data_IF_591546349811
#
_entry.id   IF_591546349811
#
_cell.length_a   1.000
_cell.length_b   1.000
_cell.length_c   1.000
_cell.angle_alpha   90.00
_cell.angle_beta   90.00
_cell.angle_gamma   90.00
#
_symmetry.space_group_name_H-M   'P 1'
#
loop_
_entity.id
_entity.type
_entity.pdbx_description
1 polymer ?
#
# COMPACT_ATOMS: atom_id res chain seq x y z
N UNK A 1 18.17 -15.99 0.77
CA UNK A 1 18.92 -15.36 -0.08
C UNK A 1 20.05 -15.25 -0.11
N UNK A 2 20.57 -15.42 -1.83
CA UNK A 2 22.22 -15.57 -1.71
C UNK A 2 22.62 -14.69 -3.29
N UNK A 3 23.88 -14.67 -3.37
CA UNK A 3 24.49 -13.24 -4.71
C UNK A 3 24.14 -13.84 -5.29
N UNK A 4 23.80 -15.51 -6.15
CA UNK A 4 23.73 -15.49 -7.28
C UNK A 4 22.23 -16.73 -7.23
N UNK A 5 21.56 -15.86 -6.64
CA UNK A 5 19.67 -16.05 -6.90
C UNK A 5 19.46 -15.06 -7.96
N UNK A 6 18.92 -15.64 -8.57
CA UNK A 6 18.44 -15.08 -9.73
C UNK A 6 17.05 -14.09 -9.46
N UNK A 7 16.68 -13.20 -9.85
CA UNK A 7 15.27 -12.44 -9.76
C UNK A 7 14.71 -11.47 -11.19
N UNK A 8 13.47 -11.52 -11.19
CA UNK A 8 12.57 -11.01 -12.01
C UNK A 8 11.94 -9.90 -11.63
N UNK A 9 11.39 -9.03 -12.76
CA UNK A 9 10.03 -8.43 -11.89
C UNK A 9 8.77 -8.92 -12.74
N UNK A 10 7.74 -9.26 -12.00
CA UNK A 10 6.32 -8.94 -13.00
C UNK A 10 6.25 -7.97 -14.00
N UNK A 11 5.26 -8.42 -14.62
CA UNK A 11 4.90 -7.81 -16.13
C UNK A 11 4.10 -6.23 -15.41
N UNK A 12 3.56 -6.34 -14.50
CA UNK A 12 2.05 -5.52 -13.99
C UNK A 12 2.64 -4.23 -13.60
N UNK A 13 3.62 -4.30 -13.46
CA UNK A 13 4.07 -3.22 -12.43
C UNK A 13 4.24 -1.68 -13.21
N UNK A 14 3.45 -0.62 -12.94
CA UNK A 14 3.32 0.63 -12.96
C UNK A 14 4.13 1.32 -11.99
N UNK A 15 5.33 1.62 -12.29
CA UNK A 15 6.16 2.72 -11.14
C UNK A 15 5.78 4.33 -11.87
N UNK A 16 4.94 4.98 -11.35
CA UNK A 16 4.75 6.49 -10.65
C UNK A 16 6.14 7.21 -9.95
N UNK A 17 7.05 7.62 -10.14
CA UNK A 17 7.90 8.40 -9.52
C UNK A 17 7.66 9.38 -8.69
N UNK A 18 7.00 9.81 -7.73
CA UNK A 18 7.24 10.88 -7.18
C UNK A 18 8.62 10.61 -5.89
N UNK A 19 9.72 11.59 -6.82
CA UNK A 19 10.72 12.11 -5.90
C UNK A 19 10.77 12.50 -4.54
N UNK A 20 9.80 13.81 -4.60
CA UNK A 20 9.66 14.13 -3.29
C UNK A 20 9.13 13.93 -2.53
N UNK A 21 7.99 13.21 -2.46
CA UNK A 21 7.20 12.24 -1.18
C UNK A 21 8.16 10.81 -0.88
N UNK A 22 9.09 10.07 -1.91
CA UNK A 22 9.78 9.70 -1.51
C UNK A 22 10.77 10.08 -0.72
N UNK A 23 11.32 11.29 -0.79
CA UNK A 23 12.44 11.60 -0.04
C UNK A 23 11.72 12.52 1.44
N UNK A 24 10.69 13.20 1.12
CA UNK A 24 10.05 13.46 2.23
C UNK A 24 9.23 12.55 3.46
N UNK A 25 8.79 11.77 3.12
CA UNK A 25 8.13 10.74 3.80
C UNK A 25 8.77 9.51 4.12
N UNK A 26 9.38 8.80 3.17
CA UNK A 26 9.85 7.31 3.18
C UNK A 26 10.88 7.32 3.49
N UNK A 27 11.91 8.24 2.82
CA UNK A 27 13.44 7.64 3.40
C UNK A 27 14.14 7.85 5.27
N UNK A 28 13.18 9.16 5.48
CA UNK A 28 13.15 8.77 7.20
C UNK A 28 12.79 7.72 7.65
N UNK A 29 11.48 7.07 7.37
CA UNK A 29 11.27 5.77 8.05
C UNK A 29 12.27 4.50 7.44
N UNK A 30 12.43 4.32 6.14
CA UNK A 30 13.16 3.08 5.54
C UNK A 30 14.79 2.99 5.63
N UNK A 31 15.13 4.71 5.73
CA UNK A 31 16.53 4.70 5.57
C UNK A 31 17.04 5.00 4.02
N UNK A 32 18.55 5.69 3.67
CA UNK A 32 18.93 5.87 2.49
C UNK A 32 19.14 4.39 1.90
N UNK A 33 19.70 3.29 2.12
CA UNK A 33 19.80 2.14 1.67
C UNK A 33 18.75 1.71 1.04
N UNK A 34 17.53 1.39 1.77
CA UNK A 34 16.20 0.99 1.24
C UNK A 34 15.91 1.94 -0.14
N UNK A 35 15.99 3.37 -0.04
CA UNK A 35 15.41 4.32 -1.04
C UNK A 35 16.10 4.47 -1.94
N UNK A 36 17.31 3.92 -2.00
CA UNK A 36 18.65 3.53 -3.11
C UNK A 36 18.06 2.35 -3.88
N UNK A 37 17.94 1.39 -2.87
CA UNK A 37 17.81 0.40 -3.53
C UNK A 37 16.52 -0.08 -4.31
N UNK A 38 15.32 0.84 -4.14
CA UNK A 38 14.28 1.30 -4.52
C UNK A 38 14.27 1.83 -6.06
N UNK A 39 15.07 2.88 -5.33
CA UNK A 39 15.34 3.78 -6.74
C UNK A 39 15.97 3.22 -8.30
N UNK A 40 17.20 2.38 -7.45
CA UNK A 40 17.77 1.11 -8.30
C UNK A 40 16.71 0.11 -9.16
N UNK A 41 16.08 -0.37 -8.68
CA UNK A 41 14.76 -1.23 -9.42
C UNK A 41 13.88 -1.00 -10.04
N UNK A 42 13.45 0.15 -9.67
CA UNK A 42 12.96 1.28 -10.85
C UNK A 42 13.49 1.14 -12.00
N UNK A 43 14.43 1.71 -11.74
CA UNK A 43 15.88 2.24 -13.32
C UNK A 43 15.76 1.35 -14.14
N UNK A 44 15.33 -0.21 -13.61
CA UNK A 44 15.87 -1.20 -14.01
C UNK A 44 14.74 -2.25 -14.31
N UNK A 45 13.79 -1.80 -14.10
CA UNK A 45 12.46 -2.53 -14.76
C UNK A 45 12.25 -2.53 -16.01
N UNK A 46 12.05 -3.80 -16.34
CA UNK A 46 11.79 -4.43 -17.82
C UNK A 46 10.45 -5.09 -18.11
N UNK A 47 9.78 -5.17 -17.60
CA UNK A 47 8.20 -6.10 -17.54
C UNK A 47 8.44 -7.78 -17.31
N UNK A 48 9.41 -8.28 -16.54
CA UNK A 48 9.31 -9.41 -16.44
C UNK A 48 10.46 -9.80 -17.59
N UNK A 49 11.35 -9.20 -19.32
CA UNK A 49 11.63 -9.86 -19.85
C UNK A 49 12.75 -10.28 -19.38
N UNK A 50 13.83 -10.43 -19.15
CA UNK A 50 14.88 -10.53 -17.84
C UNK A 50 15.41 -11.08 -16.37
N UNK A 51 16.23 -12.45 -16.11
CA UNK A 51 16.40 -12.43 -15.04
C UNK A 51 17.60 -12.12 -14.69
N UNK A 52 17.64 -11.55 -13.49
CA UNK A 52 18.95 -10.85 -13.40
C UNK A 52 19.53 -11.92 -11.92
N UNK A 53 20.91 -11.33 -11.45
CA UNK A 53 21.07 -11.84 -9.95
C UNK A 53 21.19 -10.67 -8.65
N UNK A 54 20.82 -11.39 -7.99
CA UNK A 54 21.09 -10.05 -6.80
C UNK A 54 22.74 -9.43 -6.46
N UNK A 55 23.67 -10.82 -7.12
CA UNK A 55 24.90 -10.17 -7.35
C UNK A 55 25.43 -8.52 -8.36
N UNK A 56 24.38 -8.36 -9.26
CA UNK A 56 24.10 -7.12 -9.94
C UNK A 56 24.19 -5.89 -9.01
N UNK A 57 23.10 -6.45 -8.01
CA UNK A 57 23.00 -5.03 -6.94
C UNK A 57 23.63 -4.63 -6.32
N UNK A 58 24.30 -5.85 -5.68
CA UNK A 58 25.32 -6.06 -4.73
C UNK A 58 26.41 -4.93 -5.05
N UNK A 59 27.14 -5.21 -6.57
CA UNK A 59 27.99 -4.80 -6.87
C UNK A 59 27.66 -3.37 -7.64
N UNK A 60 26.90 -2.68 -8.23
CA UNK A 60 26.29 -1.49 -8.27
C UNK A 60 26.15 -0.94 -7.27
N UNK A 61 25.24 -0.87 -6.24
CA UNK A 61 25.20 -0.20 -5.22
C UNK A 61 26.20 -0.28 -4.04
N UNK A 62 27.27 -0.86 -3.98
CA UNK A 62 28.42 -1.19 -3.21
C UNK A 62 27.70 -2.18 -1.87
N UNK A 63 26.37 -3.24 -1.92
CA UNK A 63 26.05 -3.36 -0.77
C UNK A 63 26.30 -5.17 -0.21
N UNK A 64 26.74 -4.78 1.26
CA UNK A 64 26.29 -6.19 1.44
C UNK A 64 25.35 -6.79 1.53
N UNK A 65 25.36 -8.64 1.78
CA UNK A 65 24.04 -9.22 1.54
C UNK A 65 22.71 -8.87 2.27
N UNK A 66 23.23 -8.67 3.92
CA UNK A 66 22.71 -8.21 5.22
C UNK A 66 22.30 -6.67 4.81
N UNK A 67 22.38 -6.25 4.44
CA UNK A 67 21.99 -4.71 3.76
C UNK A 67 21.05 -4.88 2.78
N UNK A 68 20.97 -5.52 1.43
CA UNK A 68 20.31 -5.70 0.65
C UNK A 68 18.78 -6.86 1.06
N UNK A 69 19.40 -7.75 2.27
CA UNK A 69 17.97 -8.16 2.67
C UNK A 69 17.05 -7.28 3.25
N UNK A 70 18.41 -6.57 4.37
CA UNK A 70 17.41 -5.44 5.56
C UNK A 70 16.55 -4.94 4.69
N UNK A 71 17.28 -3.85 3.71
CA UNK A 71 16.30 -2.96 2.63
C UNK A 71 15.33 -3.53 1.74
N UNK A 72 15.10 -4.97 1.37
CA UNK A 72 13.92 -5.19 0.67
C UNK A 72 12.96 -5.33 2.05
N UNK A 73 13.18 -5.83 3.19
CA UNK A 73 12.05 -6.29 4.14
C UNK A 73 11.27 -4.70 4.80
N UNK A 74 12.35 -3.83 4.77
CA UNK A 74 11.93 -2.08 4.77
C UNK A 74 11.19 -1.88 4.08
N UNK A 75 11.03 -2.20 2.78
CA UNK A 75 10.57 -1.54 1.09
C UNK A 75 9.21 -2.40 1.44
N UNK A 76 9.27 -3.97 1.90
CA UNK A 76 8.01 -4.51 1.78
C UNK A 76 7.10 -4.12 2.70
N UNK A 77 7.93 -3.56 4.22
CA UNK A 77 6.95 -3.62 5.40
C UNK A 77 6.02 -2.34 5.06
N UNK A 78 6.76 -1.77 4.25
CA UNK A 78 6.10 -0.43 4.20
C UNK A 78 5.37 -0.16 2.38
N UNK A 79 4.99 -1.75 2.23
CA UNK A 79 4.57 -1.59 0.65
C UNK A 79 5.08 -0.91 -0.81
N UNK A 80 6.15 -0.52 -0.34
CA UNK A 80 6.94 -0.38 -1.79
C UNK A 80 7.27 -1.24 -2.61
N UNK A 81 6.96 -2.38 -2.52
CA UNK A 81 8.04 -3.64 -2.66
C UNK A 81 7.04 -4.85 -2.35
N UNK A 82 7.32 -5.86 -3.25
CA UNK A 82 6.50 -7.58 -2.82
C UNK A 82 7.36 -7.96 -3.26
N UNK A 83 8.42 -9.28 -2.77
CA UNK A 83 8.83 -10.54 -2.95
C UNK A 83 8.56 -11.75 -2.50
N UNK A 84 8.24 -12.47 -3.62
CA UNK A 84 7.69 -13.45 -3.95
C UNK A 84 8.95 -14.49 -4.17
N UNK A 85 9.10 -15.54 -3.38
CA UNK A 85 9.87 -17.07 -3.62
C UNK A 85 9.32 -17.93 -4.99
N UNK A 86 9.86 -18.34 -6.20
CA UNK A 86 9.46 -18.99 -7.23
C UNK A 86 10.46 -20.71 -6.79
N UNK A 87 9.85 -21.06 -7.86
CA UNK A 87 10.91 -22.08 -8.02
C UNK A 87 12.23 -21.86 -8.84
N UNK A 88 12.36 -20.93 -9.69
CA UNK A 88 13.26 -20.71 -9.83
C UNK A 88 14.44 -19.69 -9.86
N UNK A 89 13.74 -19.12 -7.99
CA UNK A 89 14.42 -17.65 -7.91
C UNK A 89 13.43 -16.76 -7.08
N UNK A 90 13.50 -15.43 -7.55
CA UNK A 90 12.93 -14.42 -6.48
C UNK A 90 11.93 -13.44 -8.03
N UNK A 91 10.60 -13.45 -7.51
CA UNK A 91 9.98 -12.80 -8.46
C UNK A 91 9.78 -11.38 -7.69
N UNK A 92 9.70 -10.06 -8.49
CA UNK A 92 9.72 -8.48 -7.56
C UNK A 92 8.67 -8.25 -8.13
N UNK A 93 7.58 -7.17 -7.13
CA UNK A 93 6.26 -6.25 -7.26
C UNK A 93 6.75 -5.26 -7.21
N UNK A 94 6.86 -4.43 -7.70
CA UNK A 94 6.95 -2.08 -7.15
C UNK A 94 5.90 -1.98 -7.67
N UNK A 95 5.78 -0.74 -6.39
CA UNK A 95 4.61 -0.30 -5.99
C UNK A 95 4.87 1.07 -6.38
N UNK A 96 4.34 2.21 -6.47
CA UNK A 96 4.73 3.86 -6.69
C UNK A 96 4.60 4.07 -5.13
N UNK A 97 5.31 5.41 -4.65
CA UNK A 97 4.43 6.07 -3.70
C UNK A 97 3.64 6.53 -3.55
N UNK A 98 2.86 6.61 -1.76
CA UNK A 98 1.52 6.93 -1.92
C UNK A 98 1.13 8.52 -1.98
N UNK A 99 0.52 9.84 -2.67
CA UNK A 99 0.65 10.45 -2.73
C UNK A 99 0.42 11.24 -1.31
N UNK A 100 0.53 13.01 -0.94
CA UNK A 100 0.58 13.16 -0.06
C UNK A 100 -0.55 13.09 1.32
N UNK A 101 -1.88 12.88 0.63
CA UNK A 101 -2.64 12.69 1.58
C UNK A 101 -3.18 11.39 1.79
N UNK A 102 -2.96 10.48 1.08
CA UNK A 102 -2.91 8.81 0.85
C UNK A 102 -1.85 8.48 2.17
N UNK A 103 -0.53 8.66 2.20
CA UNK A 103 0.36 8.85 3.23
C UNK A 103 -0.14 9.27 4.70
N UNK A 104 -0.37 10.86 4.87
CA UNK A 104 -1.33 10.86 5.79
C UNK A 104 -2.21 10.60 6.45
N UNK A 105 -3.03 10.05 5.84
CA UNK A 105 -4.04 9.31 6.31
C UNK A 105 -3.88 7.80 6.74
N UNK A 106 -2.54 7.14 6.24
CA UNK A 106 -2.25 6.32 6.80
C UNK A 106 -1.80 6.51 8.13
N UNK A 107 -2.31 5.91 9.21
CA UNK A 107 -1.96 6.17 10.86
C UNK A 107 -0.99 5.48 10.62
N UNK A 108 -0.61 4.65 10.65
CA UNK A 108 0.82 3.71 10.87
C UNK A 108 1.83 4.64 10.44
N UNK A 109 1.80 5.26 8.99
CA UNK A 109 2.85 5.69 8.45
C UNK A 109 2.91 7.07 9.13
N UNK A 110 1.88 7.36 8.90
CA UNK A 110 2.14 8.75 10.03
C UNK A 110 2.37 8.89 11.40
N UNK A 111 2.56 7.95 11.69
CA UNK A 111 3.07 7.79 13.32
C UNK A 111 4.43 7.30 13.19
N UNK A 112 4.84 6.84 12.30
CA UNK A 112 6.33 6.59 11.75
C UNK A 112 7.13 7.48 11.77
N UNK A 113 6.68 8.04 10.41
CA UNK A 113 7.29 9.24 10.34
C UNK A 113 7.70 10.50 11.34
N UNK A 114 6.13 10.07 12.08
CA UNK A 114 6.38 11.48 13.67
C UNK A 114 7.97 11.04 14.31
N UNK A 115 7.60 9.67 14.53
CA UNK A 115 8.68 9.01 15.64
C UNK A 115 10.33 9.65 14.89
N UNK A 116 10.33 9.83 13.96
CA UNK A 116 11.23 9.97 12.96
C UNK A 116 11.81 11.16 13.37
N UNK A 117 11.07 12.07 12.41
CA UNK A 117 11.51 13.63 12.45
C UNK A 117 10.60 14.38 13.48
N UNK A 118 9.81 14.05 14.35
CA UNK A 118 9.39 14.45 15.52
C UNK A 118 7.88 15.46 14.68
N UNK A 119 6.97 15.38 15.70
CA UNK A 119 5.40 16.05 15.25
C UNK A 119 5.68 17.63 14.79
N UNK A 120 6.37 18.37 15.13
CA UNK A 120 6.29 19.79 14.42
C UNK A 120 7.26 19.43 12.45
N UNK A 121 7.66 18.80 12.37
CA UNK A 121 8.27 18.53 10.78
C UNK A 121 7.15 17.93 10.03
N UNK A 122 6.80 16.85 10.66
CA UNK A 122 5.68 16.10 10.22
C UNK A 122 4.32 17.39 9.71
N UNK A 123 3.82 18.09 10.96
CA UNK A 123 2.70 19.63 10.65
C UNK A 123 3.57 20.28 9.32
N UNK A 124 4.54 20.47 8.76
CA UNK A 124 5.41 21.43 8.12
C UNK A 124 4.66 20.86 6.49
N UNK A 125 4.78 19.26 6.67
CA UNK A 125 4.93 18.02 5.42
C UNK A 125 3.16 17.64 5.03
N UNK A 126 2.40 17.76 5.96
CA UNK A 126 1.34 17.42 5.96
C UNK A 126 0.61 18.38 4.58
N UNK A 127 -0.15 18.10 3.54
CA UNK A 127 -0.70 18.92 2.63
C UNK A 127 -1.82 20.06 3.25
N UNK A 128 -1.50 21.43 3.00
CA UNK A 128 -2.65 21.88 3.57
C UNK A 128 -4.11 22.23 2.93
N UNK A 129 -5.23 21.64 3.74
CA UNK A 129 -6.24 21.99 3.62
C UNK A 129 -6.87 23.71 2.50
N UNK A 130 -6.96 23.08 0.93
CA UNK A 130 -6.93 24.46 0.60
C UNK A 130 -8.35 24.91 1.43
N UNK A 131 -8.25 26.29 1.75
CA UNK A 131 -8.84 27.03 2.00
C UNK A 131 -10.24 27.36 1.42
N UNK A 132 -11.39 27.51 1.73
CA UNK A 132 -12.72 27.19 0.98
C UNK A 132 -13.75 25.88 0.33
N UNK A 133 -14.82 26.01 -0.18
CA UNK A 133 -15.47 25.16 -0.48
C UNK A 133 -14.92 24.81 -1.70
N UNK A 134 -14.94 22.51 -1.75
CA UNK A 134 -14.53 22.37 -2.79
C UNK A 134 -15.83 22.41 -3.95
N UNK A 135 -15.88 23.45 -4.87
CA UNK A 135 -16.63 23.82 -5.91
C UNK A 135 -16.19 22.33 -7.08
N UNK A 136 -14.99 21.83 -7.47
CA UNK A 136 -15.00 20.36 -8.39
C UNK A 136 -16.32 19.37 -7.79
N UNK A 137 -16.85 19.03 -9.31
CA UNK A 137 -18.03 18.04 -9.42
C UNK A 137 -17.13 16.86 -9.07
N UNK A 138 -17.50 15.51 -8.59
CA UNK A 138 -17.61 14.31 -8.41
C UNK A 138 -17.41 13.55 -10.14
N UNK A 139 -16.95 12.82 -9.87
CA UNK A 139 -16.82 12.08 -11.06
C UNK A 139 -18.34 11.22 -11.63
N UNK A 140 -19.11 11.00 -10.44
CA UNK A 140 -20.74 10.86 -10.84
C UNK A 140 -21.52 11.75 -11.32
N UNK A 141 -21.16 13.00 -10.97
CA UNK A 141 -21.93 14.29 -11.08
C UNK A 141 -21.60 14.67 -12.87
N UNK A 142 -20.86 14.54 -13.40
CA UNK A 142 -20.12 14.36 -15.04
C UNK A 142 -20.78 13.84 -16.09
N UNK A 143 -20.38 12.30 -15.48
CA UNK A 143 -20.22 10.97 -16.52
C UNK A 143 -21.65 10.37 -15.87
N UNK A 144 -22.75 10.74 -15.07
CA UNK A 144 -23.68 9.84 -14.63
C UNK A 144 -23.58 8.23 -14.25
N UNK A 145 -22.77 8.10 -14.11
CA UNK A 145 -22.66 7.16 -13.44
C UNK A 145 -23.03 6.32 -12.15
N UNK A 146 -24.21 6.81 -11.84
CA UNK A 146 -24.75 5.94 -10.43
C UNK A 146 -24.78 4.75 -10.23
N UNK A 147 -24.53 3.79 -11.13
CA UNK A 147 -24.49 2.35 -11.17
C UNK A 147 -23.09 1.63 -10.61
N UNK A 148 -21.88 2.47 -11.02
CA UNK A 148 -20.09 2.13 -11.18
C UNK A 148 -19.75 2.25 -9.52
N UNK A 149 -19.79 1.61 -9.19
CA UNK A 149 -19.06 1.64 -7.52
C UNK A 149 -17.55 1.68 -7.71
N UNK A 150 -17.29 2.74 -7.54
CA UNK A 150 -15.71 3.38 -7.51
C UNK A 150 -14.89 1.80 -6.93
N UNK A 151 -14.28 1.08 -7.71
CA UNK A 151 -13.17 0.07 -7.47
C UNK A 151 -11.71 0.67 -7.56
N UNK A 152 -12.65 1.56 -5.93
CA UNK A 152 -11.15 2.38 -5.04
C UNK A 152 -9.92 1.61 -5.36
N UNK A 153 -8.88 1.33 -5.96
CA UNK A 153 -7.11 0.68 -5.95
C UNK A 153 -7.06 1.82 -4.86
N UNK A 154 -7.82 2.01 -3.53
CA UNK A 154 -6.99 2.28 -2.48
C UNK A 154 -6.95 1.09 -1.52
N UNK A 155 -5.55 0.81 -1.25
CA UNK A 155 -5.33 -0.51 0.11
C UNK A 155 -5.30 -0.13 1.34
N UNK A 156 -7.07 1.06 1.40
CA UNK A 156 -6.98 1.26 2.71
C UNK A 156 -8.37 0.33 2.84
N UNK A 157 -8.29 -0.76 3.99
CA UNK A 157 -8.90 -1.37 4.37
C UNK A 157 -10.42 -1.79 3.47
N UNK A 158 -9.97 -2.63 2.84
CA UNK A 158 -11.23 -3.30 2.13
C UNK A 158 -12.13 -4.32 2.83
N UNK A 159 -13.09 -3.42 3.36
CA UNK A 159 -14.24 -4.13 3.71
C UNK A 159 -14.47 -5.35 2.80
N UNK A 160 -14.18 -6.42 2.73
CA UNK A 160 -14.45 -7.51 1.82
C UNK A 160 -15.49 -7.90 2.54
N UNK A 161 -16.80 -7.84 1.51
CA UNK A 161 -17.87 -7.81 1.51
C UNK A 161 -18.20 -9.35 1.04
N UNK A 162 -17.00 -9.75 0.47
CA UNK A 162 -17.77 -11.09 -0.29
C UNK A 162 -17.12 -12.15 0.71
N UNK A 163 -16.23 -11.68 0.91
CA UNK A 163 -15.53 -12.79 2.37
C UNK A 163 -16.40 -12.83 3.49
N UNK A 164 -16.71 -11.79 4.12
CA UNK A 164 -17.99 -11.23 4.94
C UNK A 164 -18.86 -11.84 5.07
N UNK A 165 -19.67 -11.75 3.62
CA UNK A 165 -20.90 -12.45 3.42
C UNK A 165 -20.55 -13.95 3.62
N UNK A 166 -19.33 -14.60 2.74
CA UNK A 166 -19.71 -16.15 2.39
C UNK A 166 -18.83 -16.73 4.35
N UNK A 167 -18.79 -15.81 5.27
CA UNK A 167 -18.23 -16.21 6.55
C UNK A 167 -19.74 -16.23 7.02
N UNK A 168 -20.54 -15.21 7.31
CA UNK A 168 -21.92 -15.19 7.42
C UNK A 168 -22.72 -16.46 7.40
N UNK A 169 -22.92 -16.63 6.11
CA UNK A 169 -23.54 -17.73 5.33
C UNK A 169 -22.87 -19.14 6.32
N UNK A 170 -21.44 -19.67 6.08
CA UNK A 170 -20.73 -20.43 6.63
C UNK A 170 -21.25 -20.82 8.13
N UNK A 171 -21.25 -19.74 8.89
CA UNK A 171 -21.70 -19.93 10.74
C UNK A 171 -22.93 -19.97 10.35
N UNK A 172 -24.43 -19.84 9.14
CA UNK A 172 -25.70 -19.87 9.45
C UNK A 172 -26.43 -18.34 9.95
N UNK A 173 -25.71 -17.34 10.00
CA UNK A 173 -25.60 -15.85 10.44
C UNK A 173 -26.79 -15.66 9.20
N UNK A 174 -27.80 -14.79 9.68
CA UNK A 174 -28.50 -14.67 8.38
C UNK A 174 -29.23 -12.59 9.31
N UNK A 175 -29.13 -11.84 8.86
CA UNK A 175 -29.99 -10.54 8.69
C UNK A 175 -31.24 -10.68 9.00
N UNK A 176 -32.21 -10.02 9.88
CA UNK A 176 -33.49 -9.77 9.37
C UNK A 176 -33.85 -9.17 8.35
N UNK A 177 -33.06 -7.88 8.12
CA UNK A 177 -32.92 -6.76 7.18
C UNK A 177 -32.08 -6.86 6.52
N UNK A 178 -31.66 -7.81 5.09
CA UNK A 178 -30.08 -7.83 4.79
C UNK A 178 -29.63 -6.38 4.56
N UNK A 179 -30.78 -5.18 3.82
CA UNK A 179 -30.47 -4.23 3.54
C UNK A 179 -29.93 -3.30 4.35
N UNK A 180 -30.78 -2.75 5.78
CA UNK A 180 -30.90 -2.14 6.38
C UNK A 180 -29.89 -2.64 7.63
N UNK A 181 -29.93 -4.08 7.52
CA UNK A 181 -28.55 -4.01 8.53
C UNK A 181 -27.34 -3.97 8.35
N UNK A 182 -26.84 -4.28 6.54
CA UNK A 182 -25.90 -4.36 6.52
C UNK A 182 -25.25 -2.68 6.18
N UNK A 183 -26.51 -1.76 5.85
CA UNK A 183 -25.57 -0.65 5.76
C UNK A 183 -25.29 0.23 7.24
N UNK A 184 -26.14 -0.37 8.35
CA UNK A 184 -25.61 0.01 9.37
C UNK A 184 -24.30 -0.54 10.35
N UNK A 185 -24.20 -1.55 9.89
CA UNK A 185 -22.62 -2.56 10.34
C UNK A 185 -21.68 -1.71 9.17
N UNK A 186 -22.15 -1.14 8.04
CA UNK A 186 -20.89 -0.61 7.15
C UNK A 186 -21.00 0.33 7.70
N UNK A 187 -22.05 0.91 8.42
CA UNK A 187 -21.61 3.08 8.45
C UNK A 187 -20.70 2.97 9.87
N UNK A 188 -20.84 1.73 10.58
CA UNK A 188 -19.88 1.59 12.15
C UNK A 188 -19.14 1.23 11.70
N UNK A 189 -18.61 0.42 11.00
CA UNK A 189 -17.71 -0.53 10.69
C UNK A 189 -16.49 0.86 10.06
N UNK A 190 -17.22 1.67 8.87
CA UNK A 190 -16.46 2.48 8.44
C UNK A 190 -16.22 3.59 9.28
N UNK A 191 -16.73 4.20 10.33
CA UNK A 191 -16.33 5.08 11.31
C UNK A 191 -15.68 4.84 12.45
N UNK A 192 -15.48 3.66 12.39
CA UNK A 192 -14.40 2.53 13.52
C UNK A 192 -12.96 2.30 12.76
N UNK A 193 -13.36 2.22 11.51
CA UNK A 193 -12.11 1.37 10.45
C UNK A 193 -11.79 0.30 10.97
N UNK A 194 -13.09 -0.46 10.90
CA UNK A 194 -12.89 -2.10 11.18
C UNK A 194 -12.43 -2.53 10.16
N UNK A 195 -11.71 -3.95 10.08
CA UNK A 195 -11.67 -4.96 8.79
C UNK A 195 -13.09 -5.66 9.19
N UNK A 196 -13.35 -6.24 7.93
CA UNK A 196 -14.21 -7.46 7.63
C UNK A 196 -14.38 -8.28 8.88
N UNK A 197 -13.34 -9.24 9.65
CA UNK A 197 -13.37 -10.06 10.26
C UNK A 197 -13.60 -9.72 11.33
N UNK A 198 -13.12 -8.02 12.35
CA UNK A 198 -13.64 -7.59 13.11
C UNK A 198 -15.20 -6.83 13.41
N UNK A 199 -15.80 -6.29 12.24
CA UNK A 199 -17.33 -6.57 11.97
C UNK A 199 -17.66 -7.62 11.50
N UNK A 200 -17.20 -8.85 11.42
CA UNK A 200 -17.97 -10.04 11.52
C UNK A 200 -18.07 -11.19 12.83
N UNK A 201 -17.18 -10.63 13.89
CA UNK A 201 -16.96 -10.78 15.14
C UNK A 201 -18.18 -10.21 16.43
N UNK A 202 -18.40 -8.76 15.64
CA UNK A 202 -19.42 -8.16 16.28
C UNK A 202 -20.69 -8.51 15.92
N UNK A 203 -20.86 -8.82 15.09
CA UNK A 203 -22.46 -9.12 13.76
C UNK A 203 -23.04 -10.67 14.84
N UNK A 204 -21.46 -11.49 15.21
CA UNK A 204 -22.43 -12.71 15.98
C UNK A 204 -22.59 -12.91 17.66
N UNK A 205 -22.19 -11.73 17.90
CA UNK A 205 -22.85 -11.35 19.33
C UNK A 205 -24.37 -11.05 19.60
#
# INVERSE_FOLDING_TARGET
MKPNDHFSFLSNNQVSQDMSGLARYYLPIVGKDAVVLYLYLVSFWDNGAQQRLFSHILNHLDFGMEVLERSLERLSAIGLLELFQTETGFSIRLYPTLSAEDFFAHHVYSSLLEKKIGQAAVDKLRPENPAGQKISPSFSQIYGMDDVSPTRTSRQNDFDLTHFKQRMAQDGLRFADEKADLLDLFTIAEQKKWTWYETYVLARE
#
